data_IF_226376264936
#
_entry.id   IF_226376264936
#
_cell.length_a   1.000
_cell.length_b   1.000
_cell.length_c   1.000
_cell.angle_alpha   90.00
_cell.angle_beta   90.00
_cell.angle_gamma   90.00
#
_symmetry.space_group_name_H-M   'P 1'
#
loop_
_entity.id
_entity.type
_entity.pdbx_description
1 polymer ?
#
# COMPACT_ATOMS: atom_id res chain seq x y z
N UNK A 1 -1.00 -28.41 -28.17
CA UNK A 1 -2.48 -28.35 -27.84
C UNK A 1 -3.32 -28.94 -26.39
N UNK A 2 -2.66 -28.34 -25.28
CA UNK A 2 -2.97 -28.52 -23.80
C UNK A 2 -3.86 -28.07 -23.64
N UNK A 3 -4.69 -26.59 -23.75
CA UNK A 3 -5.04 -25.80 -23.33
C UNK A 3 -6.33 -25.69 -23.85
N UNK A 4 -7.70 -26.43 -22.87
CA UNK A 4 -8.67 -26.31 -22.94
C UNK A 4 -9.76 -27.35 -22.02
N UNK A 5 -9.69 -27.28 -20.90
CA UNK A 5 -9.99 -28.10 -19.18
C UNK A 5 -9.48 -27.27 -18.29
N UNK A 6 -10.13 -26.16 -17.84
CA UNK A 6 -9.74 -25.54 -16.77
C UNK A 6 -10.58 -24.00 -16.18
N UNK A 7 -11.87 -23.97 -17.28
CA UNK A 7 -12.48 -23.25 -17.55
C UNK A 7 -13.86 -23.34 -16.68
N UNK A 8 -14.28 -24.30 -15.89
CA UNK A 8 -15.59 -24.36 -15.96
C UNK A 8 -16.02 -24.91 -14.23
N UNK A 9 -15.12 -24.11 -13.51
CA UNK A 9 -15.48 -24.43 -11.84
C UNK A 9 -15.65 -23.24 -11.15
N UNK A 10 -15.88 -22.44 -11.73
CA UNK A 10 -15.89 -20.59 -10.88
C UNK A 10 -17.63 -20.32 -10.83
N UNK A 11 -17.92 -20.78 -9.67
CA UNK A 11 -19.65 -20.10 -9.84
C UNK A 11 -19.15 -18.33 -9.78
N UNK A 12 -20.51 -18.13 -10.14
CA UNK A 12 -20.57 -16.42 -10.06
C UNK A 12 -19.99 -15.97 -9.09
N UNK A 13 -19.39 -15.19 -8.80
CA UNK A 13 -18.28 -13.97 -7.96
C UNK A 13 -19.68 -13.62 -7.10
N UNK A 14 -19.69 -14.16 -5.93
CA UNK A 14 -21.05 -13.31 -5.18
C UNK A 14 -21.00 -11.57 -4.77
N UNK A 15 -22.34 -11.32 -4.89
CA UNK A 15 -22.68 -9.77 -4.49
C UNK A 15 -21.83 -8.99 -3.87
N UNK A 16 -20.59 -8.20 -3.98
CA UNK A 16 -19.98 -7.72 -3.01
C UNK A 16 -20.70 -6.54 -2.23
N UNK A 17 -20.92 -7.53 -1.61
CA UNK A 17 -21.76 -6.51 -0.18
C UNK A 17 -21.30 -5.08 -0.27
N UNK A 18 -21.86 -3.80 -0.29
CA UNK A 18 -21.15 -2.66 0.27
C UNK A 18 -20.57 -3.01 1.75
N UNK A 19 -19.18 -3.03 1.62
CA UNK A 19 -18.69 -2.53 3.72
C UNK A 19 -19.08 -1.63 3.91
N UNK A 20 -19.86 -1.47 4.51
CA UNK A 20 -20.63 -0.07 4.93
C UNK A 20 -18.94 0.69 5.77
N UNK A 21 -18.62 1.28 5.32
CA UNK A 21 -17.38 2.28 5.78
C UNK A 21 -17.77 3.28 7.08
N UNK A 22 -17.74 2.44 8.30
CA UNK A 22 -17.87 2.78 9.53
C UNK A 22 -16.44 4.25 9.55
N UNK A 23 -16.28 5.55 9.07
CA UNK A 23 -15.41 6.08 9.59
C UNK A 23 -15.89 7.04 9.94
N UNK A 24 -16.27 7.66 11.34
CA UNK A 24 -16.77 8.10 12.29
C UNK A 24 -16.32 9.72 11.70
N UNK A 25 -17.34 10.68 11.01
CA UNK A 25 -17.35 12.00 10.95
C UNK A 25 -16.47 12.35 9.21
N UNK A 26 -16.64 11.73 8.49
CA UNK A 26 -15.70 12.08 7.24
C UNK A 26 -16.83 11.22 5.81
N UNK A 27 -17.45 10.39 5.97
CA UNK A 27 -18.38 9.18 4.86
C UNK A 27 -18.48 10.35 3.85
N UNK A 28 -18.80 11.56 3.95
CA UNK A 28 -20.30 11.96 3.47
C UNK A 28 -19.41 12.70 1.71
N UNK A 29 -18.17 12.86 1.94
CA UNK A 29 -17.40 13.18 0.65
C UNK A 29 -16.84 12.28 -0.58
N UNK A 30 -17.14 10.69 -0.34
CA UNK A 30 -16.36 9.64 -0.74
C UNK A 30 -17.22 8.70 -1.53
N UNK A 31 -18.85 9.51 -1.65
CA UNK A 31 -19.73 8.34 -2.73
C UNK A 31 -20.03 9.12 -3.68
N UNK A 32 -19.71 10.93 -4.24
CA UNK A 32 -20.31 11.17 -4.60
C UNK A 32 -19.00 11.73 -5.94
N UNK A 33 -17.94 11.27 -6.77
CA UNK A 33 -16.82 11.49 -7.06
C UNK A 33 -17.58 11.12 -8.71
N UNK A 34 -17.32 12.41 -8.92
CA UNK A 34 -18.09 11.96 -10.58
C UNK A 34 -18.09 13.19 -11.53
N UNK A 35 -16.63 14.10 -10.65
CA UNK A 35 -15.76 14.91 -11.26
C UNK A 35 -14.07 14.71 -11.42
N UNK A 36 -13.76 14.93 -12.98
CA UNK A 36 -12.52 14.73 -12.97
C UNK A 36 -11.59 15.59 -11.69
N UNK A 37 -11.82 16.59 -11.49
CA UNK A 37 -11.82 17.33 -9.94
C UNK A 37 -11.39 16.82 -8.32
N UNK A 38 -12.10 15.53 -8.69
CA UNK A 38 -11.90 14.61 -6.83
C UNK A 38 -11.34 13.66 -7.29
N UNK A 39 -10.86 13.45 -8.28
CA UNK A 39 -9.60 12.29 -8.57
C UNK A 39 -8.38 12.00 -7.51
N UNK A 40 -8.23 11.04 -6.56
CA UNK A 40 -7.37 11.03 -5.51
C UNK A 40 -6.29 10.97 -6.09
N UNK A 41 -5.22 11.79 -5.30
CA UNK A 41 -3.84 11.33 -4.95
C UNK A 41 -3.25 10.26 -4.12
N UNK A 42 -2.78 9.00 -4.74
CA UNK A 42 -2.74 7.91 -3.70
C UNK A 42 -1.08 8.19 -3.57
N UNK A 43 -0.57 7.41 -2.37
CA UNK A 43 0.64 6.47 -2.30
C UNK A 43 0.91 5.43 -2.04
N UNK A 44 1.56 4.92 -2.70
CA UNK A 44 1.37 3.32 -2.11
C UNK A 44 2.45 2.63 -1.76
N UNK A 45 2.87 2.49 -0.63
CA UNK A 45 3.68 1.36 0.43
C UNK A 45 3.27 0.03 0.35
N UNK A 46 4.59 -0.63 0.03
CA UNK A 46 4.19 -2.14 0.00
C UNK A 46 5.31 -2.94 -1.12
N UNK A 47 5.69 -4.10 -0.68
CA UNK A 47 6.91 -4.61 -1.37
C UNK A 47 7.79 -5.92 -0.17
N UNK A 48 8.73 -6.21 -0.79
CA UNK A 48 9.73 -6.75 -0.12
C UNK A 48 9.38 -8.46 -0.63
N UNK A 49 8.01 -8.82 -1.01
CA UNK A 49 7.48 -9.98 -1.85
C UNK A 49 6.20 -9.96 -2.96
N UNK A 50 6.36 -10.88 -3.76
CA UNK A 50 4.62 -10.68 -4.77
C UNK A 50 3.93 -10.59 -3.91
N UNK A 51 3.52 -11.18 -2.82
CA UNK A 51 2.21 -11.32 -1.87
C UNK A 51 1.91 -9.71 -1.04
N UNK A 52 3.05 -9.24 -1.11
CA UNK A 52 2.55 -7.17 -1.01
C UNK A 52 2.69 -6.52 -2.05
N UNK A 53 3.22 -7.03 -2.95
CA UNK A 53 3.01 -5.68 -4.90
C UNK A 53 1.86 -6.52 -5.31
N UNK A 54 1.81 -7.61 -5.42
CA UNK A 54 0.10 -8.07 -6.52
C UNK A 54 -0.82 -7.57 -6.04
N UNK A 55 -1.67 -7.33 -4.82
CA UNK A 55 -2.47 -6.67 -4.23
C UNK A 55 -2.31 -5.37 -4.56
N UNK A 56 -1.16 -4.75 -4.53
CA UNK A 56 -0.63 -3.35 -4.68
C UNK A 56 -1.15 -2.49 -6.60
N UNK A 57 -0.65 -4.08 -6.85
CA UNK A 57 -0.84 -3.40 -8.45
C UNK A 57 -2.49 -3.48 -8.72
N UNK A 58 -3.02 -4.58 -8.15
CA UNK A 58 -4.31 -4.59 -8.77
C UNK A 58 -5.40 -3.76 -8.09
N UNK A 59 -4.74 -3.04 -7.17
CA UNK A 59 -5.64 -1.91 -6.45
C UNK A 59 -5.54 -0.88 -7.55
N UNK A 60 -4.35 -0.19 -7.76
CA UNK A 60 -4.08 0.34 -8.80
C UNK A 60 -4.65 0.73 -9.79
N UNK A 61 -4.95 -0.69 -10.47
CA UNK A 61 -5.19 -1.29 -12.12
C UNK A 61 -6.56 -0.83 -11.69
N UNK A 62 -7.61 -1.22 -10.80
CA UNK A 62 -8.70 -1.17 -10.99
C UNK A 62 -9.58 0.48 -10.58
N UNK A 63 -8.36 1.20 -9.79
CA UNK A 63 -8.83 2.67 -9.20
C UNK A 63 -8.72 3.39 -10.56
N UNK A 64 -7.92 3.43 -11.66
CA UNK A 64 -7.49 3.65 -12.77
C UNK A 64 -8.73 3.18 -13.35
N UNK A 65 -9.31 2.23 -13.75
CA UNK A 65 -10.09 1.80 -14.45
C UNK A 65 -11.15 2.74 -14.17
N UNK A 66 -11.43 2.92 -13.22
CA UNK A 66 -12.65 3.54 -12.74
C UNK A 66 -12.29 4.94 -12.83
N UNK A 67 -11.23 5.81 -13.04
CA UNK A 67 -10.80 6.41 -13.12
C UNK A 67 -11.07 7.87 -11.76
N UNK A 68 -10.66 7.06 -10.77
CA UNK A 68 -10.67 7.43 -9.09
C UNK A 68 -9.21 8.09 -8.78
N UNK A 69 -8.54 7.42 -9.49
CA UNK A 69 -6.98 8.04 -8.92
C UNK A 69 -6.64 9.35 -9.84
N UNK A 70 -6.13 10.40 -9.64
CA UNK A 70 -5.50 11.36 -10.49
C UNK A 70 -3.58 11.23 -10.62
N UNK A 71 -3.37 10.82 -9.37
CA UNK A 71 -1.79 10.47 -9.22
C UNK A 71 -1.33 9.81 -8.76
N UNK A 72 -0.38 9.26 -8.71
CA UNK A 72 -0.12 7.68 -8.28
C UNK A 72 2.21 7.67 -7.67
N UNK A 73 2.39 7.45 -6.24
CA UNK A 73 3.59 7.55 -5.92
C UNK A 73 3.77 6.09 -5.40
N UNK A 74 4.34 5.32 -5.54
CA UNK A 74 4.80 4.34 -4.51
C UNK A 74 6.17 4.44 -4.06
N UNK A 75 6.02 4.49 -3.09
CA UNK A 75 7.37 4.55 -1.97
C UNK A 75 7.44 3.08 -1.10
N UNK A 76 8.85 2.94 -1.78
CA UNK A 76 9.30 1.63 -1.69
C UNK A 76 11.07 1.30 -1.69
N UNK A 77 11.85 -0.19 -1.54
CA UNK A 77 12.65 0.32 -1.33
C UNK A 77 13.89 0.27 -2.39
N UNK A 78 14.59 0.37 -2.55
CA UNK A 78 15.81 0.86 -3.70
C UNK A 78 16.39 -0.93 -4.38
N UNK A 79 15.80 -1.51 -4.14
CA UNK A 79 16.33 -2.95 -4.31
C UNK A 79 15.05 -3.95 -4.16
N UNK A 80 14.05 -3.83 -4.13
CA UNK A 80 12.96 -4.86 -4.00
C UNK A 80 12.35 -4.90 -5.10
N UNK A 81 11.49 -5.91 -5.15
CA UNK A 81 10.77 -6.01 -6.62
C UNK A 81 9.80 -5.36 -6.90
N UNK A 82 9.18 -4.68 -5.54
CA UNK A 82 8.17 -3.26 -5.81
C UNK A 82 8.42 -2.27 -6.99
N UNK A 83 10.42 -1.81 -6.70
CA UNK A 83 10.44 -0.93 -8.00
C UNK A 83 10.16 -1.53 -9.47
N UNK A 84 10.65 -2.95 -9.65
CA UNK A 84 10.81 -2.80 -11.02
C UNK A 84 9.14 -3.17 -11.38
N UNK A 85 8.49 -3.31 -10.22
CA UNK A 85 6.79 -4.08 -10.47
C UNK A 85 6.20 -2.13 -10.67
N UNK A 86 6.72 -1.39 -10.19
CA UNK A 86 5.85 -0.15 -10.10
C UNK A 86 6.19 0.47 -11.71
N UNK A 87 7.69 0.59 -12.15
CA UNK A 87 8.52 1.01 -13.12
C UNK A 87 7.67 0.36 -14.27
N UNK A 88 7.50 -0.88 -14.30
CA UNK A 88 6.51 -1.59 -15.31
C UNK A 88 5.13 -1.78 -15.37
N UNK A 89 4.91 -1.23 -14.58
CA UNK A 89 3.28 -0.28 -14.00
C UNK A 89 3.06 1.85 -14.53
N UNK A 90 4.50 1.61 -15.11
CA UNK A 90 4.27 3.55 -15.66
C UNK A 90 3.78 4.05 -14.35
N UNK A 91 4.36 3.80 -12.91
CA UNK A 91 4.15 4.63 -11.79
C UNK A 91 5.34 5.26 -11.15
N UNK A 92 5.25 6.54 -10.74
CA UNK A 92 6.55 7.03 -9.87
C UNK A 92 6.94 6.22 -8.71
N UNK A 93 8.17 5.91 -8.89
CA UNK A 93 8.68 5.48 -7.67
C UNK A 93 9.57 6.12 -7.07
N UNK A 94 10.00 6.54 -5.38
CA UNK A 94 10.50 6.61 -4.45
C UNK A 94 11.45 5.72 -3.41
N UNK A 95 12.71 5.63 -3.84
CA UNK A 95 13.22 4.83 -2.95
C UNK A 95 13.60 5.03 -1.52
N UNK A 96 13.14 4.85 -0.35
CA UNK A 96 13.12 5.34 0.91
C UNK A 96 14.46 3.87 1.46
N UNK A 97 15.16 3.86 2.42
CA UNK A 97 15.92 3.13 3.47
C UNK A 97 14.92 2.70 4.15
N UNK A 98 15.13 0.68 4.11
CA UNK A 98 13.86 -0.19 4.63
C UNK A 98 14.72 -0.96 5.27
N UNK A 99 14.31 -0.99 6.76
CA UNK A 99 15.23 -2.13 7.90
C UNK A 99 15.01 -3.06 6.99
N UNK A 100 15.54 -4.31 6.84
CA UNK A 100 14.94 -5.97 7.39
C UNK A 100 14.80 -6.54 8.84
N UNK A 101 13.65 -6.53 9.31
CA UNK A 101 13.57 -7.07 10.51
C UNK A 101 13.40 -8.87 10.31
N UNK A 102 14.76 -9.02 10.59
CA UNK A 102 15.43 -10.44 10.32
C UNK A 102 14.42 -11.12 11.82
N UNK A 103 13.92 -12.48 11.97
CA UNK A 103 13.07 -13.05 12.64
C UNK A 103 14.08 -13.75 13.99
N UNK A 104 15.31 -13.41 13.19
CA UNK A 104 16.52 -13.53 14.47
C UNK A 104 17.07 -12.76 15.19
N UNK A 105 17.24 -12.33 15.95
CA UNK A 105 18.73 -11.29 16.75
C UNK A 105 20.02 -11.48 15.68
N UNK A 106 20.52 -10.69 14.78
CA UNK A 106 21.20 -10.23 14.49
C UNK A 106 22.00 -9.06 14.57
N UNK A 107 23.19 -9.27 14.22
CA UNK A 107 23.92 -7.55 14.71
C UNK A 107 23.37 -6.78 13.50
N UNK A 108 23.17 -7.32 12.30
CA UNK A 108 22.80 -6.57 10.86
C UNK A 108 20.84 -6.14 11.44
N UNK A 109 20.28 -6.73 12.37
CA UNK A 109 18.90 -5.88 12.81
C UNK A 109 19.70 -4.97 13.52
N UNK A 110 20.36 -4.92 14.43
CA UNK A 110 20.66 -3.38 14.88
C UNK A 110 21.02 -2.46 13.60
N UNK A 111 21.94 -2.70 12.91
CA UNK A 111 22.15 -1.61 11.63
C UNK A 111 20.81 -1.51 11.10
N UNK A 112 20.25 -2.10 10.96
CA UNK A 112 18.62 -2.47 9.84
C UNK A 112 17.55 -1.48 10.56
N UNK A 113 17.71 -1.82 12.10
CA UNK A 113 16.89 -0.45 13.28
C UNK A 113 17.31 0.91 13.29
N UNK A 114 18.65 1.41 12.76
CA UNK A 114 19.32 2.58 12.24
C UNK A 114 18.67 3.08 10.55
N UNK A 115 18.11 2.26 9.82
CA UNK A 115 17.42 2.91 8.70
C UNK A 115 16.32 3.12 8.69
N UNK A 116 15.42 2.55 10.01
CA UNK A 116 14.41 3.06 10.24
C UNK A 116 13.53 4.55 9.99
N UNK A 117 14.56 4.99 11.35
CA UNK A 117 14.17 6.74 11.62
C UNK A 117 14.89 8.05 10.32
N UNK A 118 15.58 7.25 8.89
CA UNK A 118 15.93 7.96 8.21
C UNK A 118 15.07 7.79 7.17
N UNK A 119 14.64 6.42 6.66
CA UNK A 119 13.52 5.58 6.36
C UNK A 119 11.97 6.74 6.41
N UNK A 120 11.68 6.71 7.35
CA UNK A 120 10.86 7.91 7.92
C UNK A 120 10.91 9.24 7.48
N UNK A 121 12.00 9.62 7.93
CA UNK A 121 12.48 11.16 7.30
C UNK A 121 12.07 11.46 5.88
N UNK A 122 13.08 10.53 5.28
CA UNK A 122 12.84 10.61 3.89
C UNK A 122 11.11 10.26 3.04
N UNK A 123 11.13 9.64 3.55
CA UNK A 123 9.32 9.12 3.35
C UNK A 123 8.26 10.29 3.59
N UNK A 124 8.67 10.67 4.76
CA UNK A 124 8.11 12.26 5.34
C UNK A 124 8.31 13.47 3.92
N UNK A 125 9.08 13.41 3.75
CA UNK A 125 9.49 14.28 2.76
C UNK A 125 9.49 14.27 1.67
N UNK A 126 8.99 12.89 0.89
CA UNK A 126 8.37 12.28 -0.01
C UNK A 126 7.05 12.82 -0.20
N UNK A 127 6.57 11.89 1.24
CA UNK A 127 4.94 12.62 1.40
C UNK A 127 4.38 14.21 1.18
N UNK A 128 5.08 14.71 1.77
CA UNK A 128 4.72 15.93 1.47
C UNK A 128 5.35 16.92 0.90
N UNK A 129 5.84 16.03 -0.10
CA UNK A 129 6.12 16.95 -1.93
C UNK A 129 4.69 16.27 -2.41
N UNK A 130 4.42 15.55 -2.18
CA UNK A 130 3.35 15.06 -3.26
C UNK A 130 2.30 15.40 -2.67
N UNK A 131 2.18 15.69 -1.40
CA UNK A 131 0.44 16.00 -0.70
C UNK A 131 -0.28 14.93 -1.10
N UNK A 132 -0.56 13.60 -0.85
CA UNK A 132 -1.24 12.35 -0.87
C UNK A 132 -3.00 12.58 0.07
N UNK A 133 -3.54 12.66 -0.70
CA UNK A 133 -4.80 12.50 -0.46
C UNK A 133 -5.19 11.14 0.59
N UNK A 134 -4.57 10.06 0.38
CA UNK A 134 -4.26 8.83 1.10
C UNK A 134 -3.38 8.34 0.83
N UNK A 135 -2.55 7.11 1.96
CA UNK A 135 -1.72 6.39 1.52
C UNK A 135 -2.23 4.83 2.32
N UNK A 136 -1.75 4.10 1.23
CA UNK A 136 -2.24 2.91 0.94
C UNK A 136 -1.13 1.59 1.40
N UNK A 137 -1.05 0.82 2.31
CA UNK A 137 0.12 -0.07 2.73
C UNK A 137 -0.46 -2.03 2.37
N UNK A 138 -0.01 -2.28 1.65
CA UNK A 138 -0.28 -3.73 1.29
C UNK A 138 0.91 -4.48 2.70
N UNK A 139 1.48 -3.88 3.33
CA UNK A 139 2.38 -4.63 4.19
C UNK A 139 3.66 -5.14 3.66
N UNK A 140 4.71 -5.52 4.36
CA UNK A 140 6.01 -6.17 4.05
C UNK A 140 7.13 -4.83 5.00
N UNK A 141 7.81 -5.22 5.44
CA UNK A 141 8.78 -4.31 6.20
C UNK A 141 9.19 -2.64 5.08
N UNK A 142 9.13 -3.16 4.10
CA UNK A 142 9.11 -1.97 3.29
C UNK A 142 7.82 -0.66 3.49
N UNK A 143 6.68 -1.45 4.03
CA UNK A 143 5.78 -0.18 3.57
C UNK A 143 6.05 0.26 5.35
N UNK A 144 6.53 -0.35 6.10
CA UNK A 144 6.67 0.67 7.62
C UNK A 144 7.36 2.14 7.69
N UNK A 145 7.88 2.27 6.76
CA UNK A 145 8.66 3.65 6.93
C UNK A 145 7.80 4.70 6.51
N UNK A 146 7.10 4.72 5.52
CA UNK A 146 5.67 5.18 4.89
C UNK A 146 5.18 5.46 5.67
N UNK A 147 4.27 4.68 6.12
CA UNK A 147 2.88 4.31 7.30
C UNK A 147 3.49 4.80 8.39
N UNK A 148 4.57 5.45 8.92
CA UNK A 148 4.98 5.67 10.16
C UNK A 148 4.65 7.22 9.69
N UNK A 149 5.56 7.84 8.54
CA UNK A 149 5.83 8.87 8.39
C UNK A 149 4.77 9.51 7.80
N UNK A 150 3.31 9.07 7.08
CA UNK A 150 2.50 9.47 6.85
C UNK A 150 1.42 10.39 8.22
N UNK A 151 1.97 9.51 9.70
CA UNK A 151 0.74 9.94 10.13
C UNK A 151 0.97 11.46 10.38
N UNK A 152 -0.23 11.99 10.40
CA UNK A 152 -0.69 13.85 10.67
C UNK A 152 -0.57 14.02 9.59
N UNK A 153 -0.27 13.47 8.01
CA UNK A 153 -0.07 13.94 6.96
C UNK A 153 -1.57 13.96 6.27
N UNK A 154 -1.52 12.18 5.88
CA UNK A 154 -2.60 12.03 5.20
C UNK A 154 -3.18 10.41 5.95
N UNK A 155 -5.11 10.12 5.83
CA UNK A 155 -5.50 9.17 5.84
C UNK A 155 -4.45 7.57 5.64
N UNK A 156 -4.33 6.72 6.63
CA UNK A 156 -3.79 6.05 6.19
C UNK A 156 -4.58 4.64 6.14
N UNK A 157 -4.39 3.59 5.23
CA UNK A 157 -5.11 2.57 5.08
C UNK A 157 -3.81 1.52 4.93
N UNK A 158 -4.47 0.46 5.55
CA UNK A 158 -3.35 -0.88 5.23
C UNK A 158 -3.67 -2.06 5.76
N UNK A 159 -3.60 -3.04 4.43
CA UNK A 159 -4.51 -4.77 4.17
C UNK A 159 -3.52 -5.30 4.24
N UNK A 160 -4.14 -6.50 4.87
CA UNK A 160 -3.48 -7.70 4.93
C UNK A 160 -4.25 -8.96 4.18
N UNK A 161 -3.42 -9.36 3.57
CA UNK A 161 -3.81 -10.31 2.28
C UNK A 161 -4.23 -11.69 3.02
N UNK A 162 -3.85 -12.12 4.34
CA UNK A 162 -3.60 -12.94 4.75
C UNK A 162 -4.88 -13.41 6.04
N UNK A 163 -5.01 -14.60 6.51
CA UNK A 163 -5.84 -15.20 7.88
C UNK A 163 -5.34 -14.68 8.62
N UNK A 164 -3.94 -14.30 9.07
CA UNK A 164 -3.33 -13.67 10.32
C UNK A 164 -1.79 -12.79 9.68
N UNK A 165 -2.27 -11.75 10.93
CA UNK A 165 -1.54 -10.57 10.60
C UNK A 165 -0.25 -10.41 10.61
N UNK A 166 0.96 -10.21 9.44
CA UNK A 166 2.20 -10.08 9.44
C UNK A 166 2.99 -9.32 10.49
N UNK A 167 3.37 -9.79 10.96
CA UNK A 167 4.30 -8.60 11.38
C UNK A 167 4.45 -6.88 10.82
N UNK A 168 4.83 -6.50 10.08
CA UNK A 168 4.72 -6.00 9.49
C UNK A 168 2.99 -4.78 9.34
N UNK A 169 2.53 -5.32 8.95
CA UNK A 169 0.90 -5.22 8.82
C UNK A 169 0.50 -4.85 10.32
N UNK A 170 0.81 -5.21 11.70
CA UNK A 170 0.13 -5.41 13.01
C UNK A 170 1.18 -4.18 12.99
N UNK A 171 2.64 -3.91 13.20
CA UNK A 171 3.32 -2.52 13.10
C UNK A 171 2.59 -0.76 11.99
N UNK A 172 1.89 -1.51 10.87
CA UNK A 172 1.04 -0.41 10.38
C UNK A 172 0.04 -0.09 10.73
N UNK A 173 -0.77 -0.91 11.40
CA UNK A 173 -2.03 -1.00 11.87
C UNK A 173 -2.02 -0.02 13.49
N UNK A 174 -1.20 0.16 14.00
CA UNK A 174 -0.61 1.05 15.23
C UNK A 174 -1.32 2.76 14.45
N UNK A 175 -0.37 2.57 13.40
CA UNK A 175 -0.40 4.29 12.60
C UNK A 175 -1.70 4.44 11.45
N UNK A 176 -2.31 3.18 11.20
CA UNK A 176 -3.03 2.99 10.12
C UNK A 176 -4.87 3.39 10.63
N UNK A 177 -5.55 4.62 10.17
CA UNK A 177 -6.95 4.62 10.25
C UNK A 177 -7.75 3.82 9.87
N UNK A 178 -7.44 2.74 9.09
CA UNK A 178 -8.33 1.45 8.66
C UNK A 178 -7.18 0.36 8.24
N UNK A 179 -7.34 -0.46 8.90
CA UNK A 179 -7.22 -1.89 8.82
C UNK A 179 -8.37 -2.51 7.86
N UNK A 180 -7.65 -3.21 6.44
CA UNK A 180 -8.74 -4.42 5.47
C UNK A 180 -7.95 -5.83 5.76
N UNK A 181 -8.88 -6.58 5.77
CA UNK A 181 -8.31 -8.04 5.61
C UNK A 181 -9.15 -8.77 4.76
#
# INVERSE_FOLDING_TARGET
MVAHALAASIGPTPPILPVELVVPGRAKHLAEASNADEAIRLVIAGGGTGGHVLPALATVEELRRRRLVADILWVGSDAGIERDAALAAGIPFRSVPTGKLRRYFSLQTLTDAGRLPLGVAQARRALAAFRPDVVFGTGGFVSVPTLIAAKGIAPILTHEQTAILGLATRINARFADLLAV
#
